data_IF_575587498187
#
_entry.id   IF_575587498187
#
_cell.length_a   1.000
_cell.length_b   1.000
_cell.length_c   1.000
_cell.angle_alpha   90.00
_cell.angle_beta   90.00
_cell.angle_gamma   90.00
#
_symmetry.space_group_name_H-M   'P 1'
#
loop_
_entity.id
_entity.type
_entity.pdbx_description
1 polymer ?
#
# COMPACT_ATOMS: atom_id res chain seq x y z
N UNK A 1 -1.96 11.91 -11.54
CA UNK A 1 -2.66 10.75 -11.61
C UNK A 1 -2.68 10.34 -10.35
N UNK A 2 -3.57 9.65 -9.99
CA UNK A 2 -3.80 8.70 -8.50
C UNK A 2 -4.08 7.11 -9.14
N UNK A 3 -3.10 6.21 -8.61
CA UNK A 3 -3.44 4.87 -8.82
C UNK A 3 -3.97 4.37 -6.86
N UNK A 4 -4.86 3.47 -7.30
CA UNK A 4 -5.23 3.03 -5.88
C UNK A 4 -4.83 1.37 -5.70
N UNK A 5 -4.18 0.77 -4.95
CA UNK A 5 -3.13 -0.62 -4.47
C UNK A 5 -3.55 -1.14 -3.54
N UNK A 6 -4.44 -1.98 -3.96
CA UNK A 6 -5.39 -2.83 -2.41
C UNK A 6 -3.86 -4.02 -1.80
N UNK A 7 -3.79 -4.37 -0.99
CA UNK A 7 -2.64 -4.80 -0.44
C UNK A 7 -3.81 -5.92 0.27
N UNK A 8 -3.29 -7.54 0.00
CA UNK A 8 -3.84 -8.40 0.62
C UNK A 8 -2.72 -9.36 1.38
N UNK A 9 -3.18 -9.33 3.11
CA UNK A 9 -2.58 -10.45 4.02
C UNK A 9 -3.11 -11.78 3.29
N UNK A 10 -2.44 -12.58 2.58
CA UNK A 10 -2.65 -14.24 1.97
C UNK A 10 -1.75 -15.17 3.06
N UNK A 11 -2.16 -16.33 2.86
CA UNK A 11 -1.79 -17.31 3.63
C UNK A 11 -1.01 -18.07 2.13
N UNK A 12 0.08 -18.99 2.50
CA UNK A 12 1.13 -19.58 1.99
C UNK A 12 0.28 -20.46 0.21
N UNK A 13 -0.76 -20.27 0.45
CA UNK A 13 -1.75 -20.63 -1.16
C UNK A 13 -2.32 -19.21 -2.11
N UNK A 14 -2.05 -18.19 -1.45
CA UNK A 14 -2.48 -17.11 -1.56
C UNK A 14 -4.22 -16.86 -1.30
N UNK A 15 -4.49 -17.30 -0.27
CA UNK A 15 -5.69 -17.16 0.12
C UNK A 15 -5.75 -16.32 1.43
N UNK A 16 -6.79 -14.68 0.87
CA UNK A 16 -6.59 -13.75 1.90
C UNK A 16 -7.01 -14.54 3.34
N UNK A 17 -6.06 -14.15 4.29
CA UNK A 17 -6.39 -14.08 6.10
C UNK A 17 -7.26 -13.75 6.49
N UNK A 18 -8.40 -13.91 6.69
CA UNK A 18 -9.87 -12.76 6.97
C UNK A 18 -10.09 -12.14 8.03
N UNK A 19 -8.98 -12.38 9.15
CA UNK A 19 -8.54 -11.68 10.22
C UNK A 19 -7.50 -11.64 10.49
N UNK A 20 -6.57 -10.73 9.43
CA UNK A 20 -5.50 -10.42 9.23
C UNK A 20 -5.46 -9.80 9.51
N UNK A 21 -4.54 -8.56 10.60
CA UNK A 21 -4.18 -7.43 11.24
C UNK A 21 -3.44 -6.88 10.66
N UNK A 22 -2.23 -7.54 10.47
CA UNK A 22 -0.66 -7.11 10.45
C UNK A 22 -0.44 -5.55 10.23
N UNK A 23 0.88 -4.98 11.13
CA UNK A 23 1.39 -3.71 10.98
C UNK A 23 2.08 -3.82 9.03
N UNK A 24 1.32 -2.54 8.50
CA UNK A 24 2.13 -2.56 7.32
C UNK A 24 2.91 -1.22 7.04
N UNK A 25 4.16 -1.76 6.22
CA UNK A 25 4.65 0.16 6.09
C UNK A 25 4.76 -0.30 4.65
N UNK A 26 4.56 1.38 4.31
CA UNK A 26 4.58 1.19 2.89
C UNK A 26 5.59 1.96 2.55
N UNK A 27 6.60 1.90 1.17
CA UNK A 27 7.76 2.38 0.89
C UNK A 27 7.69 2.88 -0.82
N UNK A 28 8.14 3.87 -1.31
CA UNK A 28 7.74 4.29 -2.38
C UNK A 28 9.05 4.85 -3.53
N UNK A 29 9.54 4.17 -4.03
CA UNK A 29 10.30 4.84 -5.48
C UNK A 29 10.21 5.52 -6.42
N UNK A 30 11.01 6.40 -7.18
CA UNK A 30 10.46 7.13 -8.38
C UNK A 30 10.09 8.27 -8.36
N UNK A 31 8.83 8.73 -9.58
CA UNK A 31 8.24 9.75 -10.36
C UNK A 31 6.52 9.84 -9.08
N UNK A 32 6.96 9.74 -7.55
CA UNK A 32 5.45 9.43 -7.36
C UNK A 32 5.71 9.61 -5.53
N UNK A 33 4.38 9.69 -4.89
CA UNK A 33 4.15 10.23 -3.66
C UNK A 33 3.47 9.36 -3.28
N UNK A 34 3.74 9.01 -2.09
CA UNK A 34 2.39 8.56 -0.81
C UNK A 34 1.36 9.14 -0.90
N UNK A 35 0.10 9.59 -1.32
CA UNK A 35 -0.80 10.49 -0.34
C UNK A 35 -1.99 10.34 0.64
N UNK A 36 -1.90 8.96 0.51
CA UNK A 36 -2.87 8.54 1.54
C UNK A 36 -2.40 6.87 1.86
N UNK A 37 -2.71 6.23 2.86
CA UNK A 37 -3.47 4.72 3.02
C UNK A 37 -4.76 4.62 3.80
N UNK A 38 -5.58 3.23 4.04
CA UNK A 38 -6.14 3.17 4.09
C UNK A 38 -6.48 1.71 4.88
N UNK A 39 -7.65 1.62 5.63
CA UNK A 39 -8.13 0.18 5.40
C UNK A 39 -9.52 -0.10 5.71
N UNK A 40 -10.08 0.94 6.13
CA UNK A 40 -11.65 0.73 5.68
C UNK A 40 -12.18 0.26 7.55
N UNK A 41 -11.21 0.57 8.76
CA UNK A 41 -11.58 0.19 10.07
C UNK A 41 -12.12 1.69 10.38
N UNK A 42 -13.06 1.85 10.87
CA UNK A 42 -14.26 3.23 11.11
C UNK A 42 -13.90 3.57 12.77
N UNK A 43 -13.02 2.41 13.16
CA UNK A 43 -12.16 2.94 14.94
C UNK A 43 -10.75 2.92 14.35
N UNK A 44 -10.28 3.13 13.73
CA UNK A 44 -8.73 3.55 13.16
C UNK A 44 -8.40 5.29 12.97
N UNK A 45 -7.68 5.45 13.97
CA UNK A 45 -6.85 6.90 14.69
C UNK A 45 -6.01 7.29 13.56
N UNK A 46 -5.08 6.48 12.81
CA UNK A 46 -4.15 6.87 12.04
C UNK A 46 -4.19 7.61 11.08
N UNK A 47 -3.62 8.64 10.80
CA UNK A 47 -3.87 9.77 10.10
C UNK A 47 -3.66 9.10 8.32
N UNK A 48 -4.31 9.37 7.62
CA UNK A 48 -4.87 9.14 6.17
C UNK A 48 -3.14 8.93 5.84
N UNK A 49 -2.86 10.19 5.52
CA UNK A 49 -1.44 10.53 5.15
C UNK A 49 0.46 9.48 5.91
N UNK A 50 -0.30 8.75 6.53
CA UNK A 50 0.55 8.07 7.56
C UNK A 50 1.37 6.99 6.18
N UNK A 51 2.46 6.48 6.18
CA UNK A 51 2.62 5.48 5.24
C UNK A 51 2.99 4.32 6.57
N UNK A 52 2.53 4.05 7.42
CA UNK A 52 2.13 3.02 8.16
C UNK A 52 0.50 3.10 8.65
N UNK A 53 -0.06 1.49 8.23
CA UNK A 53 -1.66 1.13 8.65
C UNK A 53 -1.50 -0.43 8.74
N UNK A 54 -2.51 -0.65 9.87
CA UNK A 54 -3.05 -2.00 9.90
C UNK A 54 -3.37 -2.60 9.19
N UNK A 55 -3.62 -3.51 8.35
CA UNK A 55 -4.87 -4.43 7.58
C UNK A 55 -6.16 -4.41 8.75
N UNK A 56 -6.89 -4.74 7.77
CA UNK A 56 -8.02 -4.99 8.35
C UNK A 56 -9.10 -5.97 7.42
N UNK A 57 -9.39 -6.91 8.41
CA UNK A 57 -9.70 -8.10 7.60
C UNK A 57 -8.84 -8.28 6.56
N UNK A 58 -7.58 -8.76 6.76
CA UNK A 58 -6.84 -8.84 5.49
C UNK A 58 -6.33 -8.08 4.88
N UNK A 59 -7.11 -7.28 4.62
CA UNK A 59 -6.75 -5.60 3.42
C UNK A 59 -6.45 -4.56 4.26
N UNK A 60 -5.71 -3.89 3.11
CA UNK A 60 -5.21 -2.17 3.49
C UNK A 60 -4.78 -1.58 1.85
N UNK A 61 -4.67 -0.74 1.75
CA UNK A 61 -5.14 -0.21 0.64
C UNK A 61 -3.46 1.28 0.86
N UNK A 62 -3.11 1.69 -0.81
CA UNK A 62 -1.93 2.56 -0.12
C UNK A 62 -2.34 3.52 -1.98
N UNK A 63 -2.35 4.75 -1.60
CA UNK A 63 -3.13 5.76 -2.73
C UNK A 63 -1.73 6.44 -2.78
N UNK A 64 -1.49 6.54 -4.32
CA UNK A 64 -0.27 6.92 -4.46
C UNK A 64 -0.56 7.84 -5.54
N UNK A 65 -0.07 9.47 -5.69
CA UNK A 65 0.27 10.40 -6.86
C UNK A 65 1.36 10.47 -7.68
N UNK A 66 1.47 10.70 -8.95
CA UNK A 66 2.68 10.50 -9.62
C UNK A 66 2.81 12.00 -10.19
N UNK A 67 4.15 12.69 -10.04
CA UNK A 67 4.81 13.84 -10.37
C UNK A 67 4.23 14.47 -11.04
N UNK A 68 3.89 15.50 -11.43
CA UNK A 68 3.63 16.53 -12.89
C UNK A 68 4.88 16.84 -13.26
N UNK A 69 4.93 16.22 -14.77
CA UNK A 69 6.18 16.65 -16.11
C UNK A 69 7.11 15.42 -15.08
N UNK A 70 7.16 14.49 -14.67
CA UNK A 70 7.78 13.32 -14.42
C UNK A 70 7.41 12.17 -15.06
N UNK A 71 7.72 11.12 -16.14
CA UNK A 71 7.44 10.04 -16.65
C UNK A 71 8.81 9.07 -16.32
N UNK A 72 8.17 7.94 -15.82
CA UNK A 72 9.05 6.88 -15.30
C UNK A 72 8.64 5.49 -15.18
N UNK A 73 8.53 4.97 -13.75
CA UNK A 73 8.39 3.53 -12.90
C UNK A 73 8.66 4.14 -11.67
N UNK A 74 7.33 3.72 -11.14
CA UNK A 74 6.96 4.14 -9.73
C UNK A 74 7.54 2.79 -9.31
N UNK A 75 7.72 2.37 -7.82
CA UNK A 75 8.18 1.22 -7.33
C UNK A 75 7.32 1.33 -6.03
N UNK A 76 6.50 0.77 -5.51
CA UNK A 76 5.36 0.76 -4.27
C UNK A 76 5.71 -0.47 -3.51
N UNK A 77 6.56 -0.69 -2.68
CA UNK A 77 6.55 -1.48 -1.61
C UNK A 77 5.34 -1.61 -0.17
N UNK A 78 5.50 -3.09 0.07
CA UNK A 78 4.69 -3.40 1.49
C UNK A 78 5.82 -3.84 2.42
N UNK A 79 6.13 -3.75 3.68
CA UNK A 79 6.68 -4.57 4.31
C UNK A 79 5.67 -4.75 5.46
N UNK A 80 6.21 -6.40 6.25
CA UNK A 80 4.87 -6.35 7.51
C UNK A 80 6.37 -7.22 8.36
N UNK A 81 6.36 -7.62 9.49
CA UNK A 81 7.23 -8.25 10.35
C UNK A 81 6.65 -9.43 10.06
N UNK A 82 7.39 -10.44 9.82
CA UNK A 82 7.20 -11.97 9.45
C UNK A 82 6.90 -12.61 8.47
N UNK A 83 6.14 -11.49 7.30
CA UNK A 83 5.52 -11.56 5.82
C UNK A 83 6.84 -11.73 5.07
N UNK A 84 6.52 -12.31 4.19
CA UNK A 84 7.52 -11.84 2.84
C UNK A 84 6.85 -10.42 2.09
N UNK A 85 8.16 -9.50 1.76
CA UNK A 85 7.64 -8.32 1.02
C UNK A 85 6.72 -8.45 -0.20
N UNK A 86 6.25 -7.50 0.16
CA UNK A 86 5.06 -7.06 -1.84
C UNK A 86 5.93 -6.01 -2.53
N UNK A 87 5.85 -6.04 -3.37
CA UNK A 87 6.15 -4.86 -4.86
C UNK A 87 5.13 -5.08 -6.00
N UNK A 88 4.70 -3.78 -6.30
CA UNK A 88 4.32 -3.72 -7.52
C UNK A 88 5.29 -2.30 -7.90
N UNK A 89 5.38 -2.41 -9.50
CA UNK A 89 5.70 -1.49 -10.47
C UNK A 89 4.53 -0.81 -11.46
N UNK A 90 4.53 0.49 -11.02
CA UNK A 90 4.02 1.35 -11.74
C UNK A 90 4.16 2.39 -12.60
N UNK A 91 3.53 1.94 -14.04
CA UNK A 91 4.65 3.41 -14.82
C UNK A 91 3.26 4.75 -15.45
N UNK A 92 4.50 5.72 -15.22
CA UNK A 92 3.49 7.44 -15.37
C UNK A 92 4.19 7.51 -16.45
N UNK A 93 3.64 8.60 -17.33
CA UNK A 93 3.52 8.97 -18.49
C UNK A 93 2.99 10.93 -18.17
N UNK A 94 3.83 11.60 -18.92
CA UNK A 94 3.21 12.84 -18.80
C UNK A 94 2.14 12.95 -19.47
#
# INVERSE_FOLDING_TARGET
DLAFITLRVTDKNGLTVPNANNPIKFEIDGPGEIVATDNGDPTSLVPFASHEREAFNGLALVIIRSKQGESGSITVMAKSPGLEEARVVIKTED
#
